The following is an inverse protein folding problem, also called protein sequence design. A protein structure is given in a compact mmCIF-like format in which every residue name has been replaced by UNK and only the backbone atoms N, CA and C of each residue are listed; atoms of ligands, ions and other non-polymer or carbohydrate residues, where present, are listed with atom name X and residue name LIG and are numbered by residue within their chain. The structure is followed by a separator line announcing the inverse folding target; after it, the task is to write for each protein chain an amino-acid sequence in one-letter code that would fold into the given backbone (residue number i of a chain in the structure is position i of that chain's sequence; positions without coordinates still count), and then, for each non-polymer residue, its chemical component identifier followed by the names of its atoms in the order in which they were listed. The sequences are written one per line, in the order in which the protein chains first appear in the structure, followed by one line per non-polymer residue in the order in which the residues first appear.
data_IF_027669457689
#
_entry.id   IF_027669457689
#
_cell.length_a   1.000
_cell.length_b   1.000
_cell.length_c   1.000
_cell.angle_alpha   90.00
_cell.angle_beta   90.00
_cell.angle_gamma   90.00
#
_symmetry.space_group_name_H-M   'P 1'
#
loop_
_entity.id
_entity.type
_entity.pdbx_description
1 polymer ?
#
# COMPACT_ATOMS: atom_id res chain seq x y z
N UNK A 1 3.12 -36.37 21.20
CA UNK A 1 3.71 -34.86 20.90
C UNK A 1 3.07 -33.29 20.75
N UNK A 2 2.84 -32.37 21.76
CA UNK A 2 1.97 -31.47 21.76
C UNK A 2 2.11 -30.46 20.58
N UNK A 3 1.99 -30.14 19.71
CA UNK A 3 1.92 -29.23 18.66
C UNK A 3 1.18 -27.94 19.25
N UNK A 4 2.31 -26.83 19.69
CA UNK A 4 2.12 -26.10 20.44
C UNK A 4 2.06 -25.06 19.01
N UNK A 5 0.87 -25.00 18.66
CA UNK A 5 0.58 -24.28 17.62
C UNK A 5 0.43 -22.97 17.46
N UNK A 6 1.96 -22.05 17.22
CA UNK A 6 2.31 -21.10 17.80
C UNK A 6 1.47 -19.62 16.79
N UNK A 7 0.70 -19.35 17.77
CA UNK A 7 -0.70 -18.63 16.90
C UNK A 7 0.06 -17.61 16.93
N UNK A 8 1.08 -17.13 18.06
CA UNK A 8 1.52 -15.42 17.35
C UNK A 8 2.26 -15.34 16.63
N UNK A 9 2.61 -15.52 15.78
CA UNK A 9 3.62 -16.10 14.38
C UNK A 9 3.01 -15.63 13.38
N UNK A 10 1.60 -16.47 13.09
CA UNK A 10 0.28 -15.39 12.33
C UNK A 10 -0.14 -14.17 12.71
N UNK A 11 -0.32 -13.87 14.03
CA UNK A 11 -0.65 -12.53 14.49
C UNK A 11 0.18 -11.23 14.17
N UNK A 12 1.32 -11.81 14.27
CA UNK A 12 2.56 -10.76 13.75
C UNK A 12 2.67 -10.22 12.16
N UNK A 13 2.60 -11.75 11.71
CA UNK A 13 2.63 -11.63 9.63
C UNK A 13 1.47 -10.75 9.67
N UNK A 14 -0.20 -11.28 9.83
CA UNK A 14 -1.03 -10.84 9.70
C UNK A 14 -1.12 -9.00 9.95
N UNK A 15 -0.38 -8.55 11.23
CA UNK A 15 -0.14 -7.18 11.60
C UNK A 15 0.81 -6.32 10.53
N UNK A 16 1.76 -6.95 10.55
CA UNK A 16 2.47 -6.48 9.34
C UNK A 16 1.76 -6.52 7.89
N UNK A 17 1.07 -7.17 7.27
CA UNK A 17 0.39 -7.34 6.21
C UNK A 17 -0.28 -6.18 6.17
N UNK A 18 -0.50 -6.00 7.31
CA UNK A 18 -1.87 -4.94 7.77
C UNK A 18 -1.04 -3.08 7.49
N UNK A 19 -0.01 -2.96 7.90
CA UNK A 19 0.61 -1.92 7.77
C UNK A 19 1.09 -1.57 6.81
N UNK A 20 1.35 -2.89 5.76
CA UNK A 20 1.82 -2.59 4.56
C UNK A 20 0.91 -2.53 3.85
N UNK A 21 -0.19 -2.98 3.43
CA UNK A 21 -1.60 -2.38 2.78
C UNK A 21 -2.20 -1.03 3.23
N UNK A 22 -2.13 -0.77 4.59
CA UNK A 22 -2.26 0.77 4.90
C UNK A 22 -1.15 1.58 4.84
N UNK A 23 -0.13 1.28 4.40
CA UNK A 23 1.12 2.24 3.56
C UNK A 23 0.87 2.63 2.27
N UNK A 24 0.56 1.37 1.85
CA UNK A 24 0.34 1.47 0.24
C UNK A 24 -1.04 2.70 -0.43
N UNK A 25 -2.14 2.29 0.47
CA UNK A 25 -3.42 2.99 0.77
C UNK A 25 -2.74 4.60 0.72
N UNK A 26 -2.30 4.79 2.43
CA UNK A 26 -1.80 6.27 2.02
C UNK A 26 -0.97 6.86 1.22
N UNK A 27 -0.16 6.15 0.50
CA UNK A 27 0.79 6.61 -0.28
C UNK A 27 0.06 6.57 -1.83
N UNK A 28 -0.76 5.87 -1.94
CA UNK A 28 -1.88 6.32 -3.09
C UNK A 28 -2.70 7.20 -3.25
N UNK A 29 -3.51 7.10 -1.91
CA UNK A 29 -3.92 8.54 -1.65
C UNK A 29 -3.08 9.90 -1.80
N UNK A 30 -1.96 9.76 -1.13
CA UNK A 30 -1.37 11.33 -1.12
C UNK A 30 -0.80 11.82 -2.51
N UNK A 31 -0.16 10.73 -2.82
CA UNK A 31 0.21 10.54 -4.52
C UNK A 31 -0.93 11.24 -5.11
N UNK A 32 -1.99 10.58 -5.58
CA UNK A 32 -3.34 11.05 -6.43
C UNK A 32 -3.72 12.15 -5.76
N UNK A 33 -4.00 12.36 -4.86
CA UNK A 33 -4.10 14.43 -4.40
C UNK A 33 -3.30 15.11 -4.81
N UNK A 34 -2.32 14.93 -4.62
CA UNK A 34 -0.92 15.70 -5.62
C UNK A 34 -0.94 15.78 -6.77
N UNK A 35 -1.38 14.73 -7.73
CA UNK A 35 -1.67 14.58 -9.16
C UNK A 35 -2.73 15.53 -9.89
N UNK A 36 -4.08 15.51 -8.36
CA UNK A 36 -5.13 15.64 -9.14
C UNK A 36 -5.42 17.30 -8.50
N UNK A 37 -4.57 18.01 -7.33
CA UNK A 37 -5.35 18.75 -6.89
C UNK A 37 -4.52 20.24 -7.49
N UNK A 38 -3.64 19.98 -8.39
CA UNK A 38 -3.35 21.26 -9.50
C UNK A 38 -3.92 21.36 -10.78
N UNK A 39 -4.20 20.54 -11.41
CA UNK A 39 -4.92 20.10 -12.87
C UNK A 39 -6.47 20.48 -12.66
N UNK A 40 -7.11 19.76 -11.64
CA UNK A 40 -8.65 19.81 -11.63
C UNK A 40 -8.96 20.53 -10.19
N UNK A 41 -8.50 20.84 -9.22
CA UNK A 41 -8.80 21.73 -8.36
C UNK A 41 -8.19 23.06 -7.75
N UNK A 42 -7.85 22.99 -8.79
CA UNK A 42 -6.94 24.67 -8.78
C UNK A 42 -6.22 25.28 -8.13
N UNK A 43 -5.64 23.96 -7.67
CA UNK A 43 -4.32 24.62 -6.41
C UNK A 43 -3.07 24.56 -7.23
N UNK A 44 -2.00 24.62 -6.92
CA UNK A 44 -0.77 24.82 -7.48
C UNK A 44 -0.07 23.53 -7.71
N UNK A 45 0.08 23.78 -9.26
CA UNK A 45 0.86 22.66 -9.89
C UNK A 45 1.87 21.92 -9.78
N UNK A 46 2.49 20.68 -9.37
CA UNK A 46 3.46 20.31 -9.18
C UNK A 46 4.65 20.48 -10.40
N UNK A 47 5.92 21.02 -10.25
CA UNK A 47 6.95 21.12 -10.76
C UNK A 47 7.20 19.55 -11.67
N UNK A 48 8.01 18.99 -12.98
CA UNK A 48 7.68 18.58 -14.31
C UNK A 48 8.35 17.29 -13.10
N UNK A 49 9.23 17.23 -12.75
CA UNK A 49 10.23 16.25 -11.80
C UNK A 49 8.95 15.96 -11.01
N UNK A 50 8.68 16.60 -9.45
CA UNK A 50 8.16 16.24 -8.58
C UNK A 50 6.47 15.82 -9.27
N UNK A 51 6.11 15.70 -10.10
CA UNK A 51 4.72 15.41 -10.71
C UNK A 51 5.31 13.99 -11.08
N UNK A 52 6.53 13.65 -11.63
CA UNK A 52 7.22 12.37 -12.10
C UNK A 52 7.45 11.14 -10.92
N UNK A 53 8.09 12.06 -9.52
CA UNK A 53 8.10 11.32 -8.53
C UNK A 53 7.03 10.95 -8.21
N UNK A 54 6.23 12.11 -7.99
CA UNK A 54 4.34 11.64 -7.58
C UNK A 54 3.49 10.31 -7.90
N UNK A 55 3.82 10.34 -9.48
CA UNK A 55 3.30 9.00 -10.08
C UNK A 55 4.21 7.74 -9.51
N UNK A 56 5.63 7.81 -10.32
CA UNK A 56 5.79 6.58 -9.82
C UNK A 56 6.03 6.34 -8.47
N UNK A 57 5.59 6.79 -7.25
CA UNK A 57 5.16 6.43 -6.08
C UNK A 57 3.76 6.48 -5.97
N UNK A 58 2.77 6.47 -6.74
CA UNK A 58 1.42 6.23 -6.92
C UNK A 58 1.37 4.45 -7.14
N UNK A 59 2.16 4.56 -8.20
CA UNK A 59 2.11 3.06 -8.82
C UNK A 59 2.83 2.10 -7.86
N UNK A 60 4.04 2.79 -7.18
CA UNK A 60 4.63 1.49 -6.16
C UNK A 60 3.86 1.92 -5.18
N UNK A 61 2.76 2.22 -4.77
CA UNK A 61 1.76 2.71 -3.87
C UNK A 61 0.36 1.46 -3.84
N UNK A 62 0.48 1.70 -5.44
CA UNK A 62 -0.96 0.64 -5.73
C UNK A 62 -0.26 -0.87 -5.42
N UNK A 63 1.00 -1.23 -6.26
CA UNK A 63 1.85 -2.58 -6.30
C UNK A 63 1.80 -2.78 -4.40
N UNK A 64 2.52 -2.14 -3.76
CA UNK A 64 2.09 -2.85 -2.12
C UNK A 64 1.06 -2.80 -1.79
N UNK A 65 0.07 -2.16 -1.73
CA UNK A 65 -1.38 -2.30 -1.70
C UNK A 65 -1.72 -3.31 -2.17
N UNK A 66 -1.58 -3.83 -3.16
CA UNK A 66 -2.57 -5.17 -3.84
C UNK A 66 -1.47 -6.12 -3.43
N UNK A 67 -0.12 -6.10 -2.95
CA UNK A 67 0.68 -7.16 -2.48
C UNK A 67 0.07 -7.67 -0.82
N UNK A 68 0.24 -6.55 -0.52
CA UNK A 68 -0.45 -6.72 0.89
C UNK A 68 -1.89 -7.48 1.34
N UNK A 69 -2.43 -6.81 0.70
CA UNK A 69 -3.68 -7.55 0.39
C UNK A 69 -4.18 -8.77 -0.24
N UNK A 70 -3.30 -9.15 -0.90
CA UNK A 70 -3.10 -10.40 -1.50
C UNK A 70 -2.46 -11.23 -0.20
N UNK A 71 -1.50 -11.27 0.61
CA UNK A 71 -1.17 -12.10 1.34
C UNK A 71 -2.33 -11.53 2.97
N UNK A 72 -2.84 -10.86 3.39
CA UNK A 72 -3.78 -10.64 4.18
C UNK A 72 -4.88 -11.28 3.72
N UNK A 73 -5.47 -11.61 2.46
CA UNK A 73 -6.74 -12.54 2.18
C UNK A 73 -6.59 -13.90 2.03
N UNK A 74 -5.36 -14.42 2.01
CA UNK A 74 -4.42 -15.29 1.36
C UNK A 74 -4.74 -16.01 0.17
N UNK A 75 -4.91 -14.85 -0.68
CA UNK A 75 -5.07 -15.12 -2.14
C UNK A 75 -3.80 -15.93 -2.64
N UNK A 76 -3.53 -16.67 -3.20
CA UNK A 76 -2.47 -17.80 -3.68
C UNK A 76 -1.73 -18.59 -2.71
N UNK A 77 -2.10 -18.76 -1.07
CA UNK A 77 -1.71 -19.87 -0.56
C UNK A 77 -2.62 -20.68 -0.33
N UNK A 78 -2.21 -21.69 -1.35
CA UNK A 78 -2.97 -23.29 -1.34
C UNK A 78 -2.54 -23.87 0.31
N UNK A 79 -3.56 -23.48 1.24
CA UNK A 79 -3.19 -24.38 2.18
C UNK A 79 -4.63 -24.54 3.10
#
# INVERSE_FOLDING_TARGET
MRFRTDTRGLGVAKLFFTLVTSAGLGLSMGTSFLIVRGPFLGGPSLDPFPMMAALAVFVAGIVVLSWGSTRLFGVGTGA
#
